data_IF_385003630982
#
_entry.id   IF_385003630982
#
_cell.length_a   1.000
_cell.length_b   1.000
_cell.length_c   1.000
_cell.angle_alpha   90.00
_cell.angle_beta   90.00
_cell.angle_gamma   90.00
#
_symmetry.space_group_name_H-M   'P 1'
#
loop_
_entity.id
_entity.type
_entity.pdbx_description
1 polymer ?
#
# COMPACT_ATOMS: atom_id res chain seq x y z
N UNK A 1 -2.07 4.37 18.09
CA UNK A 1 -1.57 3.84 16.96
C UNK A 1 -1.83 3.09 16.62
N UNK A 2 -2.24 2.50 15.24
CA UNK A 2 -2.91 0.94 14.46
C UNK A 2 -1.54 -0.35 14.53
N UNK A 3 -1.92 -1.59 14.37
CA UNK A 3 -0.58 -2.56 13.93
C UNK A 3 -0.80 -2.63 13.04
N UNK A 4 0.59 -2.88 12.44
CA UNK A 4 0.13 -3.77 11.18
C UNK A 4 0.34 -5.09 10.74
N UNK A 5 -0.24 -5.13 10.07
CA UNK A 5 -0.11 -7.03 9.30
C UNK A 5 0.29 -7.18 7.86
N UNK A 6 0.98 -7.35 7.56
CA UNK A 6 1.77 -7.72 6.47
C UNK A 6 1.86 -9.10 5.48
N UNK A 7 1.28 -9.33 4.50
CA UNK A 7 0.43 -10.46 3.76
C UNK A 7 2.35 -10.75 3.12
N UNK A 8 2.23 -12.28 3.10
CA UNK A 8 3.23 -12.95 2.35
C UNK A 8 3.82 -12.26 1.25
N UNK A 9 2.49 -11.96 0.18
CA UNK A 9 2.93 -11.74 -1.51
C UNK A 9 3.37 -9.94 -0.62
N UNK A 10 2.83 -9.06 0.23
CA UNK A 10 3.63 -7.95 0.10
C UNK A 10 4.56 -7.27 0.57
N UNK A 11 5.07 -8.93 1.89
CA UNK A 11 6.74 -9.04 1.82
C UNK A 11 7.60 -9.13 -0.06
N UNK A 12 7.06 -9.83 -0.56
CA UNK A 12 7.72 -10.54 -1.73
C UNK A 12 7.96 -9.03 -2.25
N UNK A 13 6.71 -8.43 -2.57
CA UNK A 13 6.34 -7.48 -3.29
C UNK A 13 7.30 -6.25 -2.77
N UNK A 14 7.53 -6.06 -2.01
CA UNK A 14 8.31 -5.04 -0.89
C UNK A 14 10.02 -5.61 -1.32
N UNK A 15 10.49 -6.48 -1.59
CA UNK A 15 11.63 -7.27 -1.77
C UNK A 15 11.96 -6.82 -3.64
N UNK A 16 10.94 -6.87 -4.22
CA UNK A 16 11.03 -6.46 -5.56
C UNK A 16 11.39 -5.26 -5.70
N UNK A 17 10.29 -4.21 -5.11
CA UNK A 17 10.44 -2.74 -5.10
C UNK A 17 11.95 -2.44 -4.71
N UNK A 18 12.33 -2.60 -4.05
CA UNK A 18 13.94 -2.71 -3.46
C UNK A 18 14.75 -3.24 -4.66
N UNK A 19 15.07 -4.00 -4.94
CA UNK A 19 15.31 -4.42 -6.22
C UNK A 19 15.33 -3.67 -7.41
N UNK A 20 14.25 -3.32 -7.65
CA UNK A 20 14.39 -2.30 -9.23
C UNK A 20 14.35 -1.14 -8.50
N UNK A 21 14.79 -0.95 -7.15
CA UNK A 21 15.50 0.60 -7.04
C UNK A 21 14.64 1.95 -6.24
N UNK A 22 13.40 1.26 -5.69
CA UNK A 22 12.75 2.36 -5.64
C UNK A 22 12.84 3.15 -4.59
N UNK A 23 12.17 3.83 -4.00
CA UNK A 23 12.83 5.02 -2.68
C UNK A 23 12.24 3.99 -1.45
N UNK A 24 12.05 3.28 -0.82
CA UNK A 24 11.63 2.68 0.18
C UNK A 24 11.43 3.92 1.48
N UNK A 25 12.12 4.09 1.62
CA UNK A 25 11.71 5.65 2.19
C UNK A 25 10.59 6.27 2.24
N UNK A 26 9.87 6.38 1.48
CA UNK A 26 8.30 6.82 0.31
C UNK A 26 7.58 5.57 1.13
N UNK A 27 7.67 4.53 0.93
CA UNK A 27 7.11 3.47 1.46
C UNK A 27 7.12 3.55 2.79
N UNK A 28 8.01 3.84 3.92
CA UNK A 28 8.14 3.88 5.03
C UNK A 28 7.24 4.66 5.65
N UNK A 29 7.62 5.98 5.09
CA UNK A 29 6.66 7.19 4.95
C UNK A 29 4.99 7.00 4.89
N UNK A 30 4.74 6.58 4.03
CA UNK A 30 3.19 6.16 3.85
C UNK A 30 2.68 5.31 5.05
N UNK A 31 3.09 4.27 5.13
CA UNK A 31 3.05 3.17 5.90
C UNK A 31 2.97 3.93 7.37
N UNK A 32 3.65 4.75 8.26
CA UNK A 32 3.88 5.45 8.99
C UNK A 32 2.60 6.14 9.64
N UNK A 33 2.42 6.89 8.23
CA UNK A 33 0.65 8.05 8.14
C UNK A 33 -0.25 6.81 8.59
N UNK A 34 0.02 5.60 7.65
CA UNK A 34 -1.48 4.75 7.72
C UNK A 34 -1.41 4.24 9.64
N UNK A 35 -0.42 3.74 10.01
CA UNK A 35 -0.14 3.29 11.49
C UNK A 35 -0.68 4.04 12.23
N UNK A 36 -0.47 5.56 12.12
CA UNK A 36 -0.63 6.73 12.80
C UNK A 36 -2.07 7.35 12.75
N UNK A 37 -3.24 6.52 11.48
CA UNK A 37 -4.16 7.32 11.66
C UNK A 37 -4.22 8.94 11.07
N UNK A 38 -3.18 9.26 10.64
CA UNK A 38 -3.00 10.59 10.21
C UNK A 38 -3.95 10.70 8.58
N UNK A 39 -4.62 12.07 8.53
CA UNK A 39 -4.95 12.51 7.03
C UNK A 39 -3.67 11.74 6.05
N UNK A 40 -4.37 11.64 5.06
CA UNK A 40 -3.18 11.18 3.74
C UNK A 40 -3.00 12.57 3.23
N UNK A 41 -1.82 12.81 2.53
CA UNK A 41 -1.80 13.89 1.43
C UNK A 41 -3.19 13.32 0.37
N UNK A 42 -2.96 14.57 -0.96
CA UNK A 42 -4.30 14.78 -1.35
C UNK A 42 -3.33 14.33 -2.58
N UNK A 43 -2.14 14.18 -2.80
CA UNK A 43 -1.15 13.93 -3.66
C UNK A 43 -1.30 12.42 -4.20
N UNK A 44 -1.25 11.11 -2.81
CA UNK A 44 -1.42 9.94 -2.74
C UNK A 44 -2.42 9.15 -3.35
N UNK A 45 -3.73 9.95 -4.10
CA UNK A 45 -4.82 9.41 -4.49
C UNK A 45 -5.57 8.04 -3.51
N UNK A 46 -5.98 8.22 -2.37
CA UNK A 46 -6.32 7.20 -1.87
C UNK A 46 -7.57 6.94 -2.03
N UNK A 47 -7.87 5.97 -2.62
CA UNK A 47 -9.25 5.64 -3.12
C UNK A 47 -9.77 3.96 -2.41
N UNK A 48 -11.23 3.90 -2.42
CA UNK A 48 -11.42 2.34 -2.27
C UNK A 48 -11.45 1.67 -3.64
N UNK A 49 -11.21 0.65 -3.34
CA UNK A 49 -11.53 -0.82 -4.90
C UNK A 49 -12.44 -1.44 -4.62
N UNK A 50 -13.03 -1.74 -5.93
CA UNK A 50 -14.10 -2.73 -6.29
C UNK A 50 -13.86 -4.15 -6.33
N UNK A 51 -14.44 -4.73 -6.47
CA UNK A 51 -14.65 -6.30 -7.29
C UNK A 51 -13.98 -6.97 -5.92
N UNK A 52 -13.21 -7.80 -6.90
CA UNK A 52 -12.22 -8.79 -5.44
C UNK A 52 -11.05 -8.44 -4.18
N UNK A 53 -10.95 -6.86 -4.78
CA UNK A 53 -10.04 -6.36 -3.88
C UNK A 53 -10.80 -5.19 -2.36
N UNK A 54 -11.93 -5.83 -2.73
CA UNK A 54 -13.40 -4.78 -1.67
C UNK A 54 -12.82 -5.93 -0.02
N UNK A 55 -12.73 -5.45 0.67
CA UNK A 55 -12.85 -3.81 1.15
C UNK A 55 -11.50 -2.75 1.13
N UNK A 56 -10.85 -3.40 0.34
CA UNK A 56 -9.47 -2.76 0.17
C UNK A 56 -9.37 -1.64 -0.31
N UNK A 57 -8.09 -0.77 -0.18
CA UNK A 57 -8.14 0.65 -0.27
C UNK A 57 -6.91 0.81 -1.34
N UNK A 58 -6.71 1.54 -2.35
CA UNK A 58 -5.49 1.60 -2.61
C UNK A 58 -4.81 3.45 -2.70
N UNK A 59 -3.11 3.67 -2.80
CA UNK A 59 -3.27 4.79 -2.98
C UNK A 59 -1.83 4.93 -3.74
N UNK A 60 -1.13 6.18 -4.35
CA UNK A 60 -0.22 5.96 -5.21
C UNK A 60 0.78 6.58 -4.44
N UNK A 61 2.17 5.93 -3.93
CA UNK A 61 3.41 6.52 -3.64
C UNK A 61 4.26 7.49 -4.88
N UNK A 62 4.07 6.51 -5.71
CA UNK A 62 4.27 6.94 -7.43
C UNK A 62 2.94 7.11 -8.05
N UNK A 63 3.21 7.95 -9.60
CA UNK A 63 2.14 7.63 -10.07
C UNK A 63 2.08 5.99 -10.57
N UNK A 64 3.19 5.24 -10.28
CA UNK A 64 2.67 3.77 -10.92
C UNK A 64 3.35 3.25 -10.20
N UNK A 65 3.14 3.36 -8.65
CA UNK A 65 3.77 2.81 -7.64
C UNK A 65 2.48 2.54 -6.40
N UNK A 66 2.16 2.01 -6.43
CA UNK A 66 0.91 1.29 -5.95
C UNK A 66 0.64 1.16 -4.54
N UNK A 67 0.42 0.96 -3.40
CA UNK A 67 -0.53 0.23 -2.60
C UNK A 67 -1.58 -0.02 -2.21
N UNK A 68 -1.55 -1.40 -1.69
CA UNK A 68 -2.75 -1.63 -1.60
C UNK A 68 -3.00 -2.29 -0.07
N UNK A 69 -4.08 -1.99 0.87
CA UNK A 69 -4.24 -1.95 2.07
C UNK A 69 -5.44 -2.10 2.65
N UNK A 70 -6.05 -2.82 3.42
CA UNK A 70 -7.16 -2.46 4.26
C UNK A 70 -7.09 -2.21 5.68
N UNK A 71 -7.87 -1.07 6.15
CA UNK A 71 -7.71 -0.74 7.39
C UNK A 71 -9.46 -0.78 8.24
N UNK A 72 -8.83 -2.10 9.27
CA UNK A 72 -10.06 -2.73 10.32
C UNK A 72 -9.76 -2.40 11.42
N UNK A 73 -10.71 -1.36 12.44
CA UNK A 73 -10.04 -1.60 13.90
C UNK A 73 -8.76 -0.74 14.05
N UNK A 74 -8.27 -1.76 14.67
CA UNK A 74 -7.03 -1.15 15.42
C UNK A 74 -5.80 -1.69 14.10
N UNK A 75 -6.08 -2.36 13.38
CA UNK A 75 -5.17 -3.39 12.50
C UNK A 75 -4.72 -2.44 10.83
N UNK A 76 -4.14 -2.58 10.51
CA UNK A 76 -3.96 -1.99 8.48
C UNK A 76 -3.30 -3.08 8.25
N UNK A 77 -4.01 -3.76 7.41
CA UNK A 77 -3.13 -4.94 6.60
C UNK A 77 -2.84 -4.27 5.37
N UNK A 78 -1.32 -4.65 5.26
CA UNK A 78 -0.93 -4.63 3.95
C UNK A 78 -0.58 -5.33 2.86
N UNK A 79 -1.36 -5.54 1.96
CA UNK A 79 -2.17 -6.55 0.80
C UNK A 79 -1.27 -7.00 -0.13
N UNK A 80 -0.55 -5.65 -0.98
CA UNK A 80 0.13 -5.40 -2.02
C UNK A 80 0.78 -4.30 -1.99
N UNK A 81 1.98 -3.79 -2.68
CA UNK A 81 2.40 -3.03 -3.25
C UNK A 81 3.03 -3.41 -4.94
N UNK A 82 3.28 -2.58 -5.51
CA UNK A 82 3.77 -2.58 -6.94
C UNK A 82 3.18 -1.22 -8.44
N UNK A 83 3.64 -1.78 -9.44
CA UNK A 83 3.11 -0.76 -10.61
C UNK A 83 1.57 -1.81 -10.43
N UNK A 84 1.16 -0.63 -11.48
CA UNK A 84 -0.51 -1.29 -11.87
C UNK A 84 -0.23 -2.58 -12.83
N UNK A 85 0.81 -2.96 -13.71
CA UNK A 85 0.60 -3.78 -14.47
C UNK A 85 0.80 -5.21 -13.43
N UNK A 86 1.90 -4.38 -12.41
CA UNK A 86 1.75 -5.93 -11.05
C UNK A 86 0.59 -6.39 -10.39
N UNK A 87 0.08 -5.54 -9.93
CA UNK A 87 -1.76 -5.59 -9.53
C UNK A 87 -2.39 -5.87 -9.63
N UNK A 88 -2.80 -5.25 -11.27
CA UNK A 88 -3.96 -5.01 -11.62
C UNK A 88 -3.75 -5.81 -13.39
N UNK A 89 -2.71 -6.19 -13.53
CA UNK A 89 -2.48 -6.69 -14.94
C UNK A 89 -3.56 -8.17 -15.33
N UNK A 90 -3.95 -8.56 -16.17
CA UNK A 90 -4.88 -9.48 -16.80
C UNK A 90 -4.20 -10.62 -17.12
#
# INVERSE_FOLDING_TARGET
>A
MRLPSYTGQFKRDVKLAKKRGKDMGKLRDVVGLLLAGQPLPRELNDHPLNGEWKPSRDLHIEPDWVLIYCADGEVVRFERTGTHSDLFSK
#
